data_IF_827386553370
#
_entry.id   IF_827386553370
#
_cell.length_a   1.000
_cell.length_b   1.000
_cell.length_c   1.000
_cell.angle_alpha   90.00
_cell.angle_beta   90.00
_cell.angle_gamma   90.00
#
_symmetry.space_group_name_H-M   'P 1'
#
loop_
_entity.id
_entity.type
_entity.pdbx_description
1 polymer ?
#
# COMPACT_ATOMS: atom_id res chain seq x y z
N UNK A 1 -17.39 9.44 -21.65
CA UNK A 1 -18.13 9.51 -20.94
C UNK A 1 -17.08 9.92 -19.86
N UNK A 2 -16.99 10.94 -19.05
CA UNK A 2 -16.48 11.95 -18.07
C UNK A 2 -16.47 10.55 -16.70
N UNK A 3 -15.20 9.78 -16.23
CA UNK A 3 -15.59 9.02 -15.12
C UNK A 3 -15.73 9.36 -14.06
N UNK A 4 -16.38 9.11 -13.47
CA UNK A 4 -16.69 9.42 -11.40
C UNK A 4 -15.45 9.76 -10.94
N UNK A 5 -15.59 10.86 -10.16
CA UNK A 5 -14.35 11.28 -9.18
C UNK A 5 -14.70 10.10 -7.78
N UNK A 6 -13.76 9.94 -7.16
CA UNK A 6 -14.14 9.22 -5.73
C UNK A 6 -14.70 10.23 -4.79
N UNK A 7 -15.78 9.64 -3.64
CA UNK A 7 -16.20 10.74 -2.85
C UNK A 7 -15.34 10.92 -2.10
N UNK A 8 -14.89 11.05 -1.22
CA UNK A 8 -13.87 11.84 -0.70
C UNK A 8 -15.10 12.24 0.93
N UNK A 9 -14.49 11.26 1.94
CA UNK A 9 -15.30 11.19 2.99
C UNK A 9 -14.54 12.17 4.37
N UNK A 10 -12.95 12.13 4.40
CA UNK A 10 -12.53 12.84 5.54
C UNK A 10 -11.10 13.25 4.83
N UNK A 11 -10.81 14.31 4.65
CA UNK A 11 -9.16 14.74 4.52
C UNK A 11 -8.28 15.27 5.80
N UNK A 12 -7.58 14.95 6.38
CA UNK A 12 -7.16 14.82 7.42
C UNK A 12 -5.21 15.40 7.45
N UNK A 13 -5.40 16.40 8.15
CA UNK A 13 -3.35 16.32 8.08
C UNK A 13 -3.04 15.13 9.21
N UNK A 14 -1.88 14.58 7.85
CA UNK A 14 -1.07 13.21 8.74
C UNK A 14 -0.74 13.49 10.17
N UNK A 15 -0.27 12.72 11.04
CA UNK A 15 0.34 12.74 12.00
C UNK A 15 1.31 12.50 11.98
N UNK A 16 2.32 12.22 10.98
CA UNK A 16 4.00 12.06 10.38
C UNK A 16 3.77 13.06 9.32
N UNK A 17 4.78 13.38 9.64
CA UNK A 17 5.49 14.23 8.05
C UNK A 17 5.95 13.08 6.76
N UNK A 18 5.61 13.41 5.76
CA UNK A 18 6.09 12.60 4.34
C UNK A 18 5.41 11.26 4.24
N UNK A 19 4.05 11.06 4.92
CA UNK A 19 3.55 9.80 5.00
C UNK A 19 3.14 9.01 4.02
N UNK A 20 4.43 7.30 3.64
CA UNK A 20 4.50 6.56 2.78
C UNK A 20 3.46 5.37 2.58
N UNK A 21 3.89 4.27 3.81
CA UNK A 21 3.04 2.86 3.84
C UNK A 21 2.21 3.42 4.94
N UNK A 22 0.59 2.83 4.60
CA UNK A 22 -0.28 2.63 5.10
C UNK A 22 -1.45 1.67 4.98
N UNK A 23 -1.47 1.07 6.48
CA UNK A 23 -2.12 -0.52 6.12
C UNK A 23 -2.92 -0.27 7.84
N UNK A 24 -4.05 -1.38 7.33
CA UNK A 24 -4.84 -1.44 8.21
C UNK A 24 -5.11 -3.07 9.11
N UNK A 25 -5.13 -3.00 10.50
CA UNK A 25 -4.64 -4.32 11.08
C UNK A 25 -5.97 -5.03 11.65
N UNK A 26 -6.97 -4.33 11.27
CA UNK A 26 -8.53 -4.51 11.56
C UNK A 26 -9.12 -3.83 12.47
N UNK A 27 -8.39 -3.13 12.99
CA UNK A 27 -8.90 -1.92 14.72
C UNK A 27 -7.99 -0.82 14.19
N UNK A 28 -6.62 -0.41 14.02
CA UNK A 28 -6.16 1.18 13.96
C UNK A 28 -5.50 1.11 12.38
N UNK A 29 -4.82 2.25 11.88
CA UNK A 29 -4.12 2.31 10.61
C UNK A 29 -2.56 2.23 11.31
N UNK A 30 -1.93 1.91 10.38
CA UNK A 30 -0.10 2.01 10.94
C UNK A 30 0.04 2.88 9.22
N UNK A 31 0.76 3.89 10.22
CA UNK A 31 1.99 4.68 8.82
C UNK A 31 3.19 4.78 8.82
N UNK A 32 3.75 4.91 7.92
CA UNK A 32 5.17 5.12 7.63
C UNK A 32 5.61 6.69 7.63
N UNK A 33 6.21 7.37 7.97
CA UNK A 33 7.44 8.05 7.69
C UNK A 33 8.59 8.35 6.75
N UNK A 34 8.61 8.53 5.44
CA UNK A 34 9.32 8.77 4.14
C UNK A 34 10.90 9.05 5.16
N UNK A 35 10.63 9.79 5.69
CA UNK A 35 11.44 11.09 5.68
C UNK A 35 12.55 10.96 7.63
N UNK A 36 11.86 10.55 8.31
CA UNK A 36 11.91 10.06 9.69
C UNK A 36 12.25 8.71 9.69
N UNK A 37 11.86 7.73 8.86
CA UNK A 37 12.03 6.30 9.01
C UNK A 37 11.23 5.93 10.36
N UNK A 38 10.20 6.44 10.46
CA UNK A 38 9.42 5.69 11.51
C UNK A 38 8.27 5.30 11.24
N UNK A 39 7.40 4.57 11.91
CA UNK A 39 6.64 3.46 12.06
C UNK A 39 5.56 3.39 12.92
N UNK A 40 4.33 4.20 12.91
CA UNK A 40 3.66 4.61 13.84
C UNK A 40 1.99 4.08 13.60
N UNK A 41 1.81 3.72 14.85
CA UNK A 41 0.11 3.19 15.30
C UNK A 41 -0.63 4.39 15.35
N UNK A 42 -2.10 4.24 14.72
CA UNK A 42 -2.97 5.39 14.54
C UNK A 42 -4.06 5.27 15.05
N UNK A 43 -4.75 5.98 15.99
CA UNK A 43 -6.08 5.87 16.44
C UNK A 43 -6.48 6.22 15.24
N UNK A 44 -7.58 5.55 14.67
CA UNK A 44 -8.19 6.39 13.03
C UNK A 44 -9.52 7.39 13.74
N UNK A 45 -10.32 7.18 14.83
CA UNK A 45 -10.98 8.18 15.64
C UNK A 45 -10.62 8.67 15.92
N UNK A 46 -9.22 9.34 17.08
CA UNK A 46 -8.71 10.34 17.46
C UNK A 46 -7.94 10.83 16.80
N UNK A 47 -7.72 10.65 15.40
CA UNK A 47 -6.78 10.86 14.40
C UNK A 47 -5.53 10.89 15.24
N UNK A 48 -4.79 10.44 15.60
CA UNK A 48 -3.42 10.95 16.80
C UNK A 48 -2.22 9.76 16.92
N UNK A 49 -1.40 9.46 17.01
CA UNK A 49 0.19 8.50 16.62
C UNK A 49 -0.58 7.85 18.65
N UNK A 50 -0.93 6.10 18.81
CA UNK A 50 -0.83 6.00 19.85
C UNK A 50 0.38 4.96 20.33
N UNK A 51 1.24 4.77 19.22
CA UNK A 51 2.50 4.03 19.64
C UNK A 51 3.40 4.29 18.12
N UNK A 52 4.98 4.30 18.34
CA UNK A 52 5.58 4.62 17.44
C UNK A 52 6.63 3.71 17.72
N UNK A 53 7.18 3.52 16.45
CA UNK A 53 8.09 1.81 16.34
C UNK A 53 9.23 2.21 15.28
N UNK A 54 10.58 1.56 15.86
CA UNK A 54 11.61 2.00 15.35
C UNK A 54 12.23 0.90 13.96
N UNK A 55 11.42 0.56 12.80
CA UNK A 55 12.05 -0.52 11.72
C UNK A 55 13.48 -0.23 11.35
N UNK A 56 13.94 -1.06 10.40
CA UNK A 56 15.76 -1.88 10.16
C UNK A 56 15.68 -0.46 8.79
N UNK A 57 15.05 0.02 8.77
CA UNK A 57 15.08 0.72 7.33
C UNK A 57 13.55 1.67 7.27
N UNK A 58 13.74 2.56 5.82
CA UNK A 58 12.56 2.80 5.72
C UNK A 58 11.31 1.69 4.87
N UNK A 59 10.27 1.83 5.75
CA UNK A 59 9.54 1.11 5.26
C UNK A 59 7.94 1.95 4.10
N UNK A 60 8.39 0.93 3.02
CA UNK A 60 7.48 1.78 2.11
C UNK A 60 6.24 0.92 1.75
N UNK A 61 5.62 -0.41 2.73
CA UNK A 61 4.40 -0.77 2.29
C UNK A 61 4.26 -1.67 3.48
N UNK A 62 3.51 -2.15 4.28
CA UNK A 62 2.93 -2.74 5.37
C UNK A 62 1.57 -3.61 4.82
N UNK A 63 1.22 -5.03 5.19
CA UNK A 63 0.24 -5.90 4.96
C UNK A 63 -0.29 -6.60 6.73
N UNK A 64 -1.08 -6.84 7.54
CA UNK A 64 -1.50 -6.95 8.34
C UNK A 64 -1.84 -8.61 8.13
N UNK A 65 -1.56 -9.99 8.43
CA UNK A 65 -1.84 -11.10 7.78
C UNK A 65 -2.63 -11.88 9.03
N UNK A 66 -2.65 -13.13 8.78
CA UNK A 66 -3.65 -13.93 10.41
C UNK A 66 -2.17 -14.16 11.08
N UNK A 67 -0.93 -14.35 10.63
CA UNK A 67 0.14 -14.79 11.35
C UNK A 67 0.94 -13.27 11.77
N UNK A 68 0.91 -12.04 11.44
CA UNK A 68 1.56 -10.55 11.78
C UNK A 68 1.67 -9.77 10.76
N UNK A 69 2.00 -9.10 10.90
CA UNK A 69 2.55 -8.05 10.29
C UNK A 69 3.96 -8.52 9.01
N UNK A 70 3.29 -7.57 7.96
CA UNK A 70 4.58 -7.57 6.90
C UNK A 70 4.74 -6.58 6.28
N UNK A 71 5.76 -6.29 6.10
CA UNK A 71 6.62 -4.79 5.62
C UNK A 71 7.79 -5.23 5.02
N UNK A 72 7.71 -4.19 3.76
CA UNK A 72 8.47 -4.05 2.56
C UNK A 72 9.21 -2.71 3.30
N UNK A 73 10.52 -2.92 3.58
CA UNK A 73 11.32 -2.23 3.78
C UNK A 73 12.88 -1.95 2.95
N UNK A 74 13.46 -0.82 3.02
CA UNK A 74 14.59 -0.73 2.58
C UNK A 74 15.35 0.41 3.19
N UNK A 75 17.31 0.18 3.03
CA UNK A 75 17.63 1.32 3.68
C UNK A 75 18.02 2.46 3.06
N UNK A 76 17.35 3.27 1.95
CA UNK A 76 17.59 4.21 1.08
C UNK A 76 16.38 4.09 0.17
N UNK A 77 16.90 5.07 -0.98
CA UNK A 77 16.54 5.58 -1.86
C UNK A 77 16.97 4.10 -3.19
N UNK A 78 17.86 3.56 -3.00
CA UNK A 78 18.48 2.60 -3.90
C UNK A 78 17.63 1.41 -3.61
N UNK A 79 17.18 0.95 -4.62
CA UNK A 79 16.58 -0.63 -4.96
C UNK A 79 17.19 -1.48 -4.14
N UNK A 80 17.21 -1.95 -2.50
CA UNK A 80 17.49 -2.68 -1.37
C UNK A 80 16.26 -3.34 -0.68
N UNK A 81 15.06 -3.17 -1.60
CA UNK A 81 14.04 -3.85 -0.27
C UNK A 81 13.89 -5.71 0.07
N UNK A 82 13.63 -5.14 1.00
CA UNK A 82 12.75 -6.71 1.51
C UNK A 82 11.85 -6.64 2.30
N UNK A 83 11.19 -8.15 2.06
CA UNK A 83 10.20 -8.18 3.12
C UNK A 83 10.55 -8.75 4.55
N UNK A 84 9.98 -8.19 5.61
CA UNK A 84 10.09 -8.07 6.84
C UNK A 84 8.73 -8.74 7.63
N UNK A 85 8.97 -9.60 8.84
CA UNK A 85 7.93 -9.96 9.57
C UNK A 85 8.29 -8.82 10.72
N UNK A 86 7.02 -8.37 11.41
CA UNK A 86 6.82 -7.69 12.83
C UNK A 86 6.56 -8.25 13.32
N UNK A 87 6.59 -8.18 14.68
CA UNK A 87 5.56 -9.05 15.86
C UNK A 87 6.26 -7.80 17.35
N UNK A 88 5.13 -7.76 17.99
CA UNK A 88 5.48 -6.50 19.41
C UNK A 88 6.38 -7.00 19.93
N UNK A 89 6.82 -8.40 20.12
CA UNK A 89 8.19 -9.09 21.42
C UNK A 89 9.17 -9.20 20.39
N UNK A 90 9.14 -9.28 19.17
CA UNK A 90 10.58 -10.26 18.27
C UNK A 90 11.04 -8.94 17.78
N UNK A 91 10.25 -7.81 17.51
CA UNK A 91 11.05 -6.65 16.67
C UNK A 91 10.50 -7.66 15.09
N UNK A 92 11.33 -6.79 14.55
CA UNK A 92 11.43 -6.99 12.88
C UNK A 92 12.51 -8.19 12.27
N UNK A 93 12.30 -9.23 11.90
CA UNK A 93 13.26 -9.89 11.27
C UNK A 93 12.93 -10.45 9.85
N UNK A 94 14.15 -9.68 8.81
CA UNK A 94 14.13 -10.15 7.85
C UNK A 94 13.83 -11.82 7.14
N UNK A 95 12.69 -11.57 5.97
CA UNK A 95 12.34 -12.50 5.79
C UNK A 95 13.43 -13.14 4.18
N UNK A 96 12.88 -12.26 3.16
CA UNK A 96 13.18 -12.70 1.49
C UNK A 96 13.40 -11.29 0.91
N UNK A 97 14.06 -11.01 -0.09
CA UNK A 97 14.26 -9.77 -1.11
C UNK A 97 12.86 -10.38 -1.41
N UNK A 98 12.40 -8.45 -2.15
CA UNK A 98 11.90 -8.38 -3.20
C UNK A 98 12.45 -8.34 -4.60
N UNK A 99 11.95 -8.95 -5.79
CA UNK A 99 11.93 -9.13 -7.11
C UNK A 99 12.87 -8.14 -7.26
N UNK A 100 14.19 -8.07 -7.78
CA UNK A 100 15.14 -7.05 -8.69
C UNK A 100 15.13 -6.13 -7.32
N UNK A 101 15.03 -6.50 -5.86
CA UNK A 101 15.30 -5.56 -4.92
C UNK A 101 14.42 -4.33 -4.72
N UNK A 102 13.60 -4.24 -5.38
CA UNK A 102 12.11 -3.29 -5.82
C UNK A 102 10.79 -3.87 -5.12
N UNK A 103 10.19 -3.40 -4.66
CA UNK A 103 9.19 -3.72 -3.84
C UNK A 103 8.49 -2.08 -3.82
N UNK A 104 7.38 -1.76 -3.75
CA UNK A 104 6.73 -0.54 -3.75
C UNK A 104 5.60 -0.98 -2.67
N UNK A 105 4.55 -1.81 -3.08
CA UNK A 105 2.98 -1.81 -2.37
C UNK A 105 3.04 -3.65 -2.07
N UNK A 106 2.29 -3.52 -1.09
CA UNK A 106 2.34 -5.49 -0.41
C UNK A 106 0.74 -5.44 0.48
N UNK A 107 0.19 -6.63 -0.44
CA UNK A 107 -1.32 -6.98 -0.13
C UNK A 107 -0.79 -8.23 0.28
N UNK A 108 -2.51 -8.71 0.81
CA UNK A 108 -2.43 -9.87 1.09
C UNK A 108 -3.91 -10.57 0.69
N UNK A 109 -3.90 -11.95 -0.05
CA UNK A 109 -5.04 -12.72 -0.49
C UNK A 109 -5.59 -13.57 0.10
N UNK A 110 -4.95 -13.56 1.66
CA UNK A 110 -5.31 -14.98 2.13
C UNK A 110 -4.82 -15.84 2.24
N UNK A 111 -4.18 -15.75 1.11
CA UNK A 111 -3.32 -17.24 0.53
C UNK A 111 -1.48 -16.89 0.35
N UNK A 112 -2.26 -15.94 -0.91
CA UNK A 112 -0.89 -15.46 -1.17
C UNK A 112 -0.40 -13.82 -0.94
N UNK A 113 1.21 -13.28 -0.97
CA UNK A 113 1.56 -12.14 -0.88
C UNK A 113 0.88 -11.95 -2.55
N UNK A 114 0.81 -10.29 -2.54
CA UNK A 114 0.87 -9.44 -4.04
C UNK A 114 1.85 -8.44 -3.87
N UNK A 115 2.76 -8.31 -4.33
CA UNK A 115 3.76 -7.10 -4.57
C UNK A 115 3.80 -6.61 -5.72
N UNK A 116 3.64 -4.76 -5.59
CA UNK A 116 3.33 -4.35 -7.17
C UNK A 116 5.24 -3.76 -7.00
N UNK A 117 5.79 -3.74 -7.91
CA UNK A 117 6.73 -2.74 -8.66
C UNK A 117 6.54 -1.57 -9.33
N UNK A 118 6.29 -0.32 -8.83
CA UNK A 118 5.77 0.89 -9.37
C UNK A 118 6.03 1.22 -11.17
N UNK A 119 7.05 1.26 -11.34
CA UNK A 119 7.43 1.86 -12.59
C UNK A 119 7.48 0.20 -13.76
N UNK A 120 7.22 -0.64 -13.46
CA UNK A 120 7.18 -1.86 -14.46
C UNK A 120 5.94 -2.13 -14.66
N UNK A 121 4.63 -1.75 -13.54
CA UNK A 121 3.37 -1.77 -13.76
C UNK A 121 2.68 -2.86 -13.53
N UNK A 122 3.69 -3.54 -12.51
CA UNK A 122 3.41 -4.89 -12.53
C UNK A 122 3.08 -5.24 -10.66
N UNK A 123 2.35 -6.53 -10.64
CA UNK A 123 2.19 -6.90 -9.20
C UNK A 123 2.45 -8.58 -9.75
N UNK A 124 3.32 -8.74 -8.38
CA UNK A 124 3.26 -10.48 -8.44
C UNK A 124 3.14 -10.93 -7.17
N UNK A 125 2.36 -12.50 -7.58
CA UNK A 125 1.65 -12.97 -7.35
C UNK A 125 2.94 -14.01 -6.02
N UNK A 126 3.28 -13.94 -4.84
CA UNK A 126 4.10 -14.94 -3.89
C UNK A 126 3.48 -15.81 -2.92
N UNK A 127 4.67 -16.37 -3.09
CA UNK A 127 4.41 -17.40 -1.70
C UNK A 127 5.01 -16.94 -0.62
N UNK A 128 5.03 -17.31 1.04
CA UNK A 128 5.50 -16.75 2.51
C UNK A 128 7.02 -17.13 1.89
N UNK A 129 7.89 -17.55 1.36
CA UNK A 129 9.20 -17.86 0.59
C UNK A 129 9.74 -16.75 -0.31
N UNK A 130 8.69 -15.63 -0.48
CA UNK A 130 8.75 -15.03 -1.94
C UNK A 130 9.10 -15.18 -2.90
N UNK A 131 9.09 -16.78 -3.32
CA UNK A 131 8.79 -17.03 -4.71
C UNK A 131 7.43 -16.47 -5.80
N UNK A 132 8.03 -16.31 -6.88
CA UNK A 132 6.82 -15.66 -7.40
C UNK A 132 6.34 -16.79 -8.28
N UNK A 133 4.73 -16.85 -7.99
CA UNK A 133 3.92 -18.04 -8.77
C UNK A 133 3.36 -17.55 -10.23
N UNK A 134 3.44 -15.82 -10.12
CA UNK A 134 2.64 -15.30 -11.24
C UNK A 134 2.54 -13.73 -10.82
N UNK A 135 2.73 -13.36 -12.27
CA UNK A 135 3.11 -11.52 -12.51
C UNK A 135 1.82 -11.35 -13.37
N UNK A 136 0.88 -10.28 -12.41
CA UNK A 136 -0.13 -9.62 -13.11
C UNK A 136 0.71 -7.97 -13.65
N UNK A 137 -0.02 -7.69 -15.09
CA UNK A 137 0.43 -7.10 -16.02
C UNK A 137 -0.88 -5.74 -15.49
N UNK A 138 -0.51 -4.45 -15.22
CA UNK A 138 -1.39 -3.67 -14.84
C UNK A 138 -1.49 -2.53 -16.05
N UNK A 139 -0.22 -2.51 -16.37
CA UNK A 139 -0.40 -1.89 -17.91
C UNK A 139 -0.24 0.24 -17.27
N UNK A 140 0.23 0.01 -16.37
CA UNK A 140 0.37 1.65 -15.46
C UNK A 140 1.22 1.72 -14.25
N UNK A 141 1.91 3.06 -14.33
CA UNK A 141 2.27 3.01 -12.84
C UNK A 141 1.71 2.69 -11.50
N UNK A 142 1.69 1.81 -10.38
CA UNK A 142 0.99 1.70 -9.28
C UNK A 142 1.39 2.36 -7.90
N UNK A 143 0.77 3.07 -7.79
CA UNK A 143 1.08 3.91 -6.01
C UNK A 143 0.18 3.20 -5.07
N UNK A 144 -0.48 2.59 -5.39
CA UNK A 144 -0.91 1.31 -4.15
C UNK A 144 -1.96 0.34 -4.33
N UNK A 145 -2.12 -0.30 -3.77
CA UNK A 145 -3.24 -1.71 -3.82
C UNK A 145 -3.19 -2.07 -2.30
N UNK A 146 -4.58 -2.91 -2.55
CA UNK A 146 -5.38 -3.56 -1.35
C UNK A 146 -5.98 -4.89 -1.54
N UNK A 147 -6.49 -5.66 -0.80
CA UNK A 147 -7.26 -6.43 -1.10
C UNK A 147 -8.92 -6.20 -0.19
N UNK A 148 -9.76 -6.55 -1.30
CA UNK A 148 -11.29 -5.88 -0.46
C UNK A 148 -12.18 -7.48 -1.18
N UNK A 149 -12.46 -8.39 0.20
CA UNK A 149 -13.26 -9.37 -0.47
C UNK A 149 -12.72 -10.41 -2.01
N UNK A 150 -11.47 -10.72 -1.45
CA UNK A 150 -10.92 -11.37 -3.09
C UNK A 150 -10.45 -10.60 -3.97
N UNK A 151 -10.67 -9.49 -4.05
CA UNK A 151 -10.76 -8.52 -5.63
C UNK A 151 -9.01 -8.00 -4.64
N UNK A 152 -8.55 -7.29 -5.73
CA UNK A 152 -7.15 -6.38 -5.82
C UNK A 152 -8.07 -5.11 -6.12
N UNK A 153 -8.18 -4.21 -5.10
CA UNK A 153 -7.62 -2.91 -5.81
C UNK A 153 -6.86 -2.11 -5.87
N UNK A 154 -6.36 -1.30 -6.59
CA UNK A 154 -4.95 -0.82 -7.30
C UNK A 154 -5.28 1.18 -7.81
N UNK A 155 -4.46 1.60 -7.12
CA UNK A 155 -4.22 2.55 -7.60
C UNK A 155 -2.98 2.76 -8.40
N UNK A 156 -3.54 3.35 -9.53
CA UNK A 156 -2.56 2.91 -10.89
C UNK A 156 -3.03 4.60 -11.79
N UNK A 157 -1.48 4.75 -12.77
CA UNK A 157 -1.71 5.76 -13.42
C UNK A 157 -0.36 6.66 -13.58
N UNK A 158 -0.14 7.64 -13.86
CA UNK A 158 1.57 8.16 -14.08
C UNK A 158 1.85 9.16 -13.17
N UNK A 159 2.90 9.16 -12.76
CA UNK A 159 3.38 10.28 -11.82
C UNK A 159 4.15 11.88 -12.71
N UNK A 160 4.13 11.43 -14.35
CA UNK A 160 4.83 12.21 -14.87
C UNK A 160 4.56 12.02 -16.64
N UNK A 161 4.25 13.02 -17.15
CA UNK A 161 4.51 14.34 -16.88
C UNK A 161 3.37 15.01 -16.26
N UNK A 162 2.51 14.50 -15.75
CA UNK A 162 0.97 15.03 -14.99
C UNK A 162 0.81 13.97 -14.65
N UNK A 163 0.91 14.43 -12.86
CA UNK A 163 0.32 13.61 -12.16
C UNK A 163 -1.49 12.76 -11.66
N UNK A 164 -1.77 11.86 -12.44
CA UNK A 164 -3.31 11.44 -12.92
C UNK A 164 -3.34 9.70 -12.38
N UNK A 165 -4.11 9.48 -11.04
CA UNK A 165 -4.03 8.55 -10.84
C UNK A 165 -5.57 7.77 -10.77
N UNK A 166 -6.06 7.26 -10.72
CA UNK A 166 -7.38 5.77 -10.69
C UNK A 166 -7.27 5.11 -10.30
N UNK A 167 -8.35 4.78 -9.03
CA UNK A 167 -8.92 3.57 -8.48
C UNK A 167 -9.47 2.45 -9.46
N UNK A 168 -8.75 1.62 -9.29
CA UNK A 168 -9.15 -0.09 -10.33
C UNK A 168 -9.43 -1.11 -9.56
N UNK A 169 -10.15 -2.01 -10.12
CA UNK A 169 -10.65 -3.36 -9.90
C UNK A 169 -10.07 -4.39 -10.72
N UNK A 170 -9.56 -5.26 -10.57
CA UNK A 170 -9.20 -6.78 -10.62
C UNK A 170 -9.22 -8.19 -10.12
N UNK A 171 -10.04 -9.23 -10.30
CA UNK A 171 -10.31 -10.45 -10.03
C UNK A 171 -8.66 -10.94 -10.13
N UNK A 172 -7.91 -11.07 -9.10
CA UNK A 172 -6.86 -12.31 -9.58
C UNK A 172 -6.54 -13.64 -9.51
N UNK A 173 -7.56 -14.20 -9.36
CA UNK A 173 -8.01 -15.86 -9.53
C UNK A 173 -8.01 -16.00 -11.11
N UNK A 174 -8.97 -14.66 -12.16
CA UNK A 174 -8.76 -14.71 -13.61
C UNK A 174 -7.22 -14.94 -14.04
N UNK A 175 -6.69 -15.96 -15.51
CA UNK A 175 -5.97 -15.59 -16.19
C UNK A 175 -5.25 -14.95 -16.59
N UNK A 176 -6.22 -13.81 -16.92
CA UNK A 176 -5.73 -12.93 -17.42
C UNK A 176 -6.67 -11.52 -17.04
N UNK A 177 -6.86 -10.91 -16.12
CA UNK A 177 -7.70 -10.16 -15.22
C UNK A 177 -7.82 -9.14 -15.66
N UNK A 178 -8.93 -8.59 -16.24
CA UNK A 178 -9.37 -7.58 -16.58
C UNK A 178 -9.56 -6.26 -15.24
N UNK A 179 -8.62 -5.32 -16.00
CA UNK A 179 -8.69 -4.18 -15.21
C UNK A 179 -9.72 -3.28 -15.18
N UNK A 180 -10.46 -2.72 -14.45
CA UNK A 180 -11.70 -2.27 -14.36
C UNK A 180 -11.52 -1.01 -13.85
N UNK A 181 -11.12 0.52 -14.54
CA UNK A 181 -11.31 1.78 -13.80
C UNK A 181 -12.29 1.85 -13.25
N UNK A 182 -12.28 2.42 -11.81
CA UNK A 182 -13.71 2.73 -11.86
C UNK A 182 -13.95 4.09 -11.24
N UNK A 183 -12.64 5.02 -10.83
CA UNK A 183 -13.01 6.80 -10.24
C UNK A 183 -11.54 7.13 -10.78
N UNK A 184 -11.59 8.72 -10.51
CA UNK A 184 -10.24 9.61 -10.72
C UNK A 184 -10.36 9.89 -9.05
N UNK A 185 -9.11 10.11 -9.10
CA UNK A 185 -8.57 9.87 -7.43
C UNK A 185 -7.57 11.50 -7.57
N UNK A 186 -8.13 12.70 -7.21
CA UNK A 186 -7.86 13.55 -7.64
C UNK A 186 -6.67 14.28 -6.79
N UNK A 187 -5.70 13.82 -6.29
CA UNK A 187 -4.72 14.03 -5.69
C UNK A 187 -3.40 12.88 -5.96
N UNK A 188 -2.04 13.46 -5.53
CA UNK A 188 -0.66 12.72 -5.70
C UNK A 188 -0.90 11.32 -4.55
N UNK A 189 -1.68 10.73 -4.52
CA UNK A 189 -1.92 9.53 -3.76
C UNK A 189 -0.89 8.35 -3.97
N UNK A 190 -0.65 7.83 -2.54
CA UNK A 190 0.71 6.97 -2.14
C UNK A 190 -0.06 6.10 -1.36
N UNK A 191 0.20 5.00 -2.06
CA UNK A 191 -0.56 3.71 -0.56
C UNK A 191 -2.04 3.32 -0.99
N UNK A 192 -2.67 2.66 -0.63
CA UNK A 192 -4.06 2.15 -0.33
C UNK A 192 -3.87 1.21 0.77
N UNK A 193 -4.88 1.30 1.10
CA UNK A 193 -5.38 0.42 2.65
C UNK A 193 -7.58 0.53 2.52
N UNK A 194 -8.05 -0.52 3.10
CA UNK A 194 -9.02 -0.47 3.72
C UNK A 194 -9.64 -0.94 5.11
N UNK A 195 -10.26 0.26 5.49
CA UNK A 195 -10.48 -0.07 6.67
C UNK A 195 -12.22 -1.12 7.38
N UNK A 196 -12.40 -1.59 6.05
CA UNK A 196 -13.99 -2.00 5.95
C UNK A 196 -14.70 -1.47 5.51
N UNK A 197 -14.45 0.26 5.91
CA UNK A 197 -15.55 1.15 5.15
C UNK A 197 -15.43 1.76 4.41
N UNK A 198 -14.20 2.64 4.52
CA UNK A 198 -13.47 3.37 3.54
C UNK A 198 -11.85 3.00 2.92
N UNK A 199 -11.72 3.44 1.73
CA UNK A 199 -10.50 3.57 1.39
C UNK A 199 -9.68 4.43 1.99
N UNK A 200 -8.24 4.31 2.35
CA UNK A 200 -7.48 5.26 2.50
C UNK A 200 -6.32 5.51 2.03
N UNK A 201 -5.52 6.60 1.75
CA UNK A 201 -4.36 6.87 0.97
C UNK A 201 -3.89 8.26 1.52
N UNK A 202 -2.39 8.08 1.37
CA UNK A 202 -1.94 9.25 1.64
C UNK A 202 -1.75 10.26 0.17
N UNK A 203 -1.51 11.75 0.55
CA UNK A 203 -1.40 12.73 -0.09
C UNK A 203 0.09 13.26 0.67
N UNK A 204 0.81 12.44 0.08
CA UNK A 204 2.23 12.80 0.63
C UNK A 204 3.03 13.96 0.64
N UNK A 205 3.10 14.49 -0.73
CA UNK A 205 3.28 16.22 -0.98
C UNK A 205 2.39 17.20 -0.32
N UNK A 206 1.60 16.64 0.11
CA UNK A 206 0.24 17.76 1.18
C UNK A 206 0.15 17.32 2.64
N UNK A 207 1.35 16.50 3.05
CA UNK A 207 1.42 15.97 4.47
C UNK A 207 -0.34 15.42 5.01
N UNK A 208 -0.80 14.74 4.37
CA UNK A 208 -2.69 14.52 4.22
C UNK A 208 -2.69 13.43 4.29
N UNK A 209 -3.75 12.71 4.65
CA UNK A 209 -4.05 11.61 4.50
C UNK A 209 -5.86 11.31 4.44
N UNK A 210 -6.24 10.60 3.12
CA UNK A 210 -7.39 11.15 2.98
C UNK A 210 -8.34 9.41 2.63
N UNK A 211 -9.21 9.31 3.30
CA UNK A 211 -10.28 8.45 3.67
C UNK A 211 -11.43 8.67 2.15
N UNK A 212 -11.90 8.12 1.71
CA UNK A 212 -12.64 7.84 0.23
C UNK A 212 -13.73 6.89 0.05
N UNK A 213 -14.33 6.82 -0.48
CA UNK A 213 -15.35 5.66 -1.04
C UNK A 213 -15.21 5.60 -2.71
N UNK A 214 -15.57 4.32 -2.96
CA UNK A 214 -15.84 4.27 -4.68
C UNK A 214 -17.35 3.90 -5.31
N UNK A 215 -17.71 4.75 -5.93
CA UNK A 215 -19.42 4.06 -6.48
C UNK A 215 -19.67 3.14 -7.08
#
# INVERSE_FOLDING_TARGET
MTKASIIEKRRLSSPTITPQALAWDGEQLWMSSRDLGTLCKIDSEKWRVVEEVDPPGVVWAGVFTNDGWRFTIGKGLNDDRYVYRYAPNDGFTKLFACPDFTGSYLSFGGEHYYLSQWYKGQIHQMDDTGKIGRTIEIGAEICGHTFVDGTIYVLRGAEKPNEEWRIARLDPREETPEIKDLAIVPFACRSLTFDGENFWSNHRAANETVAFAVL
#
